data_IF_614667039714
#
_entry.id   IF_614667039714
#
_cell.length_a   1.000
_cell.length_b   1.000
_cell.length_c   1.000
_cell.angle_alpha   90.00
_cell.angle_beta   90.00
_cell.angle_gamma   90.00
#
_symmetry.space_group_name_H-M   'P 1'
#
loop_
_entity.id
_entity.type
_entity.pdbx_description
1 polymer ?
#
# COMPACT_ATOMS: atom_id res chain seq x y z
N UNK A 1 -2.56 -6.20 0.85
CA UNK A 1 -2.32 -4.72 0.60
C UNK A 1 -0.98 -4.62 0.87
N UNK A 2 -0.06 -3.57 -0.12
CA UNK A 2 0.95 -3.73 -0.54
C UNK A 2 2.32 -3.59 -0.18
N UNK A 3 1.97 -1.99 1.15
CA UNK A 3 3.11 -1.43 1.60
C UNK A 3 3.83 -0.64 1.39
N UNK A 4 4.82 -0.45 0.45
CA UNK A 4 5.61 -0.21 -0.68
C UNK A 4 6.15 1.64 -0.39
N UNK A 5 4.54 2.42 0.06
CA UNK A 5 5.04 3.50 0.44
C UNK A 5 5.26 4.18 1.34
N UNK A 6 6.24 3.54 1.88
CA UNK A 6 7.60 3.71 3.37
C UNK A 6 8.22 5.46 3.01
N UNK A 7 8.35 5.42 4.66
CA UNK A 7 9.00 6.63 4.78
C UNK A 7 10.41 6.06 4.96
N UNK A 8 11.36 6.51 4.46
CA UNK A 8 13.09 6.34 5.05
C UNK A 8 13.50 6.93 6.61
N UNK A 9 12.91 6.31 7.33
CA UNK A 9 12.65 7.28 8.51
C UNK A 9 14.26 7.58 9.38
N UNK A 10 15.03 7.05 8.44
CA UNK A 10 16.38 7.40 9.17
C UNK A 10 16.69 9.15 8.90
N UNK A 11 16.40 9.72 7.74
CA UNK A 11 16.17 10.78 7.01
C UNK A 11 14.95 11.22 7.69
N UNK A 12 14.64 10.93 7.95
CA UNK A 12 13.01 12.20 8.56
C UNK A 12 13.90 12.93 9.94
N UNK A 13 13.27 14.45 10.00
CA UNK A 13 13.26 14.90 10.92
C UNK A 13 13.02 14.67 12.33
N UNK A 14 12.80 14.48 13.10
CA UNK A 14 12.03 14.24 14.43
C UNK A 14 10.44 14.52 14.68
N UNK A 15 9.96 16.00 14.12
CA UNK A 15 8.98 16.35 14.10
C UNK A 15 7.94 15.93 12.54
N UNK A 16 8.67 15.44 11.43
CA UNK A 16 8.27 15.07 10.12
C UNK A 16 8.07 13.58 10.90
N UNK A 17 8.76 12.80 11.32
CA UNK A 17 8.32 11.43 12.24
C UNK A 17 7.40 11.17 13.12
N UNK A 18 7.31 12.11 13.79
CA UNK A 18 5.87 12.87 14.76
C UNK A 18 4.70 12.36 14.17
N UNK A 19 4.89 13.87 13.06
CA UNK A 19 3.41 14.33 12.50
C UNK A 19 3.49 13.11 11.53
N UNK A 20 4.18 11.80 10.87
CA UNK A 20 3.74 10.73 10.25
C UNK A 20 2.87 10.03 10.89
N UNK A 21 3.92 9.62 12.08
CA UNK A 21 3.14 8.82 13.16
C UNK A 21 1.57 9.18 14.16
N UNK A 22 1.68 10.70 14.06
CA UNK A 22 0.13 10.75 14.21
C UNK A 22 -0.76 10.80 13.15
N UNK A 23 -0.41 10.95 11.94
CA UNK A 23 -1.20 10.69 10.41
C UNK A 23 -2.14 9.14 10.37
N UNK A 24 -0.74 7.96 10.82
CA UNK A 24 -0.85 6.48 11.14
C UNK A 24 -1.75 6.12 11.30
N UNK A 25 -1.02 6.66 13.34
CA UNK A 25 -2.20 6.31 14.47
C UNK A 25 -3.37 6.59 14.02
N UNK A 26 -3.58 8.04 13.79
CA UNK A 26 -4.95 8.70 13.69
C UNK A 26 -6.15 7.51 12.59
N UNK A 27 -5.27 7.58 10.89
CA UNK A 27 -5.99 6.77 10.30
C UNK A 27 -6.49 5.44 10.85
N UNK A 28 -5.10 4.71 11.45
CA UNK A 28 -5.53 3.40 12.47
C UNK A 28 -6.84 3.68 13.05
N UNK A 29 -7.34 4.64 13.72
CA UNK A 29 -8.52 4.50 14.17
C UNK A 29 -9.24 5.20 14.12
N UNK A 30 -9.25 6.25 13.42
CA UNK A 30 -10.77 6.53 12.46
C UNK A 30 -10.91 5.37 11.58
N UNK A 31 -10.28 3.92 11.08
CA UNK A 31 -10.71 2.87 10.89
C UNK A 31 -11.16 2.10 11.43
N UNK A 32 -10.97 1.91 12.52
CA UNK A 32 -11.70 1.48 13.59
C UNK A 32 -12.75 1.74 13.92
N UNK A 33 -13.25 3.43 14.28
CA UNK A 33 -14.32 3.75 14.23
C UNK A 33 -15.60 4.12 12.99
N UNK A 34 -15.04 4.38 11.86
CA UNK A 34 -15.57 4.63 10.82
C UNK A 34 -16.14 2.93 10.21
N UNK A 35 -15.39 1.81 10.12
CA UNK A 35 -15.44 0.56 9.46
C UNK A 35 -15.64 -0.67 10.39
N UNK A 36 -14.97 -0.74 11.75
CA UNK A 36 -14.94 -1.45 12.87
C UNK A 36 -13.56 -1.54 12.68
N UNK A 37 -13.47 -2.50 14.66
CA UNK A 37 -12.12 -2.62 15.09
C UNK A 37 -11.32 -3.49 14.18
N UNK A 38 -11.88 -4.56 13.38
CA UNK A 38 -11.29 -5.57 12.42
C UNK A 38 -10.36 -4.50 11.46
N UNK A 39 -10.79 -3.38 11.12
CA UNK A 39 -10.25 -2.74 9.62
C UNK A 39 -8.81 -2.12 9.97
N UNK A 40 -8.59 -2.20 11.55
CA UNK A 40 -7.14 -1.88 11.33
C UNK A 40 -5.99 -2.81 11.15
N UNK A 41 -6.19 -3.92 10.76
CA UNK A 41 -5.67 -5.04 10.33
C UNK A 41 -5.73 -4.75 8.95
N UNK A 42 -6.20 -4.12 8.00
CA UNK A 42 -5.91 -3.84 6.78
C UNK A 42 -5.41 -2.18 6.55
N UNK A 43 -4.73 -1.22 8.07
CA UNK A 43 -4.00 -0.09 7.50
C UNK A 43 -2.90 -0.84 6.90
N UNK A 44 -2.61 -0.23 5.86
CA UNK A 44 -1.34 -0.22 4.95
C UNK A 44 -0.48 0.99 5.00
N UNK A 45 0.96 1.69 4.95
CA UNK A 45 1.22 2.86 4.82
C UNK A 45 0.80 2.87 3.25
N UNK A 46 0.39 2.71 2.43
CA UNK A 46 -0.10 3.41 0.96
C UNK A 46 -1.12 4.05 1.34
N UNK A 47 -2.41 3.54 2.09
CA UNK A 47 -3.15 4.43 2.26
C UNK A 47 -3.06 5.69 3.31
N UNK A 48 -2.05 5.79 4.35
CA UNK A 48 -0.82 6.36 4.85
C UNK A 48 -0.76 7.51 4.15
N UNK A 49 0.09 7.36 3.09
CA UNK A 49 0.30 8.39 2.08
C UNK A 49 -1.12 8.72 1.46
N UNK A 50 -1.80 8.52 1.16
CA UNK A 50 -3.43 8.91 0.49
C UNK A 50 -3.81 9.70 1.35
N UNK A 51 -3.57 9.43 2.66
CA UNK A 51 -4.16 10.56 3.96
C UNK A 51 -3.33 11.83 3.76
N UNK A 52 -2.07 11.60 3.82
CA UNK A 52 -1.21 12.65 3.39
C UNK A 52 -1.45 13.44 2.39
N UNK A 53 -1.39 12.94 1.25
CA UNK A 53 -1.85 13.56 -0.13
C UNK A 53 -3.21 14.46 -0.14
N UNK A 54 -4.51 13.57 0.47
CA UNK A 54 -5.45 14.12 0.51
C UNK A 54 -5.52 15.46 1.60
N UNK A 55 -5.09 15.40 2.77
CA UNK A 55 -4.60 16.52 3.52
C UNK A 55 -3.73 17.89 2.77
N UNK A 56 -2.77 17.40 1.86
CA UNK A 56 -2.32 18.53 1.55
C UNK A 56 -3.11 19.12 0.48
N UNK A 57 -4.01 18.41 -0.39
CA UNK A 57 -4.78 19.30 -1.12
C UNK A 57 -6.25 19.62 -0.43
N UNK A 58 -6.69 19.45 0.67
CA UNK A 58 -7.40 19.51 0.85
C UNK A 58 -7.83 20.65 2.21
N UNK A 59 -6.37 21.02 2.78
CA UNK A 59 -5.83 21.94 3.55
C UNK A 59 -6.23 21.80 4.98
N UNK A 60 -7.34 20.64 5.29
CA UNK A 60 -6.97 20.32 6.40
C UNK A 60 -6.67 20.62 7.62
N UNK A 61 -6.35 21.05 8.63
CA UNK A 61 -5.70 21.00 9.63
C UNK A 61 -6.05 19.51 10.68
N UNK A 62 -4.66 19.49 11.02
CA UNK A 62 -4.69 18.11 12.37
C UNK A 62 -4.28 18.42 13.45
N UNK A 63 -5.60 18.11 14.42
CA UNK A 63 -5.80 17.79 15.98
C UNK A 63 -4.84 16.77 16.20
N UNK A 64 -4.01 16.98 16.75
CA UNK A 64 -2.65 15.61 17.56
C UNK A 64 -3.39 15.78 19.28
N UNK A 65 -3.66 14.44 19.19
CA UNK A 65 -3.91 14.25 21.05
C UNK A 65 -3.41 13.23 21.53
N UNK A 66 -2.77 13.18 22.26
CA UNK A 66 -1.30 11.88 22.89
C UNK A 66 -2.72 10.64 23.58
N UNK A 67 -2.69 9.45 22.80
CA UNK A 67 -3.14 8.68 23.72
C UNK A 67 -2.84 7.35 23.24
N UNK A 68 -3.21 6.40 24.49
CA UNK A 68 -3.30 4.72 23.96
C UNK A 68 -3.71 4.20 22.54
N UNK A 69 -2.79 3.15 22.54
CA UNK A 69 -3.37 2.21 21.20
C UNK A 69 -3.66 1.14 22.12
N UNK A 70 -4.43 0.19 20.74
CA UNK A 70 -5.06 -1.25 21.48
C UNK A 70 -3.70 -2.06 21.21
N UNK A 71 -2.46 -1.76 20.22
CA UNK A 71 -1.54 -2.16 20.03
C UNK A 71 -0.06 -1.75 21.14
N UNK A 72 -0.24 -0.58 21.77
CA UNK A 72 0.38 0.03 22.46
C UNK A 72 -0.23 0.25 23.76
N UNK A 73 -0.74 -0.20 24.41
CA UNK A 73 -1.66 -0.16 25.95
C UNK A 73 -0.49 0.84 26.68
N UNK A 74 0.46 0.29 26.59
CA UNK A 74 1.45 1.27 27.70
C UNK A 74 1.69 2.52 28.01
N UNK A 75 2.11 2.59 26.16
CA UNK A 75 3.23 4.08 25.64
C UNK A 75 1.42 5.03 25.23
N UNK A 76 1.18 6.39 25.55
CA UNK A 76 0.56 7.15 25.08
C UNK A 76 1.65 7.46 23.51
N UNK A 77 0.79 7.75 22.28
CA UNK A 77 1.35 8.32 21.01
C UNK A 77 0.58 9.23 20.78
N UNK A 78 1.36 10.21 19.83
CA UNK A 78 0.55 11.07 18.88
C UNK A 78 -0.44 10.61 18.34
N UNK A 79 -1.50 10.85 17.99
CA UNK A 79 -2.71 10.29 17.51
C UNK A 79 -3.52 11.84 16.68
N UNK A 80 -3.50 11.69 15.36
CA UNK A 80 -4.62 13.02 14.57
C UNK A 80 -5.87 12.12 15.19
N UNK A 81 -7.10 13.49 15.16
CA UNK A 81 -8.17 13.44 15.59
C UNK A 81 -9.02 13.46 13.91
N UNK A 82 -10.16 12.14 13.87
CA UNK A 82 -10.31 12.24 11.95
C UNK A 82 -10.91 13.45 11.47
N UNK A 83 -10.68 12.87 10.65
CA UNK A 83 -10.83 14.21 9.43
C UNK A 83 -11.49 13.72 8.53
N UNK A 84 -12.12 14.34 7.62
CA UNK A 84 -12.72 14.00 6.44
C UNK A 84 -11.84 13.17 5.32
N UNK A 85 -10.37 13.64 5.61
CA UNK A 85 -9.46 12.91 4.42
C UNK A 85 -9.41 11.39 5.15
N UNK A 86 -9.22 11.56 6.47
CA UNK A 86 -8.64 10.19 6.97
C UNK A 86 -9.60 9.35 7.47
N UNK A 87 -11.51 9.76 7.36
CA UNK A 87 -12.39 8.97 7.02
C UNK A 87 -12.60 8.62 5.77
N UNK A 88 -12.13 9.29 4.34
CA UNK A 88 -12.24 8.92 2.79
C UNK A 88 -11.08 7.83 2.90
N UNK A 89 -9.98 7.47 3.15
CA UNK A 89 -8.99 6.86 3.13
C UNK A 89 -9.68 5.15 4.02
N UNK A 90 -10.48 5.67 5.30
CA UNK A 90 -10.72 4.25 6.31
C UNK A 90 -12.00 4.02 5.16
N UNK A 91 -12.66 4.72 4.38
CA UNK A 91 -13.85 3.96 3.91
C UNK A 91 -13.40 3.23 2.26
N UNK A 92 -12.51 3.71 1.41
CA UNK A 92 -11.90 3.45 0.32
C UNK A 92 -10.76 2.06 0.72
N UNK A 93 -9.71 2.23 1.58
CA UNK A 93 -9.43 0.94 2.45
C UNK A 93 -10.15 -0.07 2.50
N UNK A 94 -11.56 -0.11 3.52
CA UNK A 94 -12.46 -0.97 3.62
C UNK A 94 -12.68 -1.59 2.46
N UNK A 95 -13.69 -0.57 1.30
CA UNK A 95 -13.92 -1.09 -0.08
C UNK A 95 -12.81 -2.21 -0.80
N UNK A 96 -11.58 -1.56 -1.02
CA UNK A 96 -10.47 -1.73 -1.43
C UNK A 96 -10.30 -3.38 -1.21
N UNK A 97 -10.06 -3.07 0.10
CA UNK A 97 -9.29 -4.68 0.71
C UNK A 97 -11.06 -5.84 0.57
N UNK A 98 -11.71 -5.03 0.59
CA UNK A 98 -13.27 -6.48 0.17
C UNK A 98 -13.02 -6.92 -0.88
N UNK A 99 -12.97 -6.37 -2.23
CA UNK A 99 -12.72 -6.94 -3.55
C UNK A 99 -11.43 -7.39 -3.62
N UNK A 100 -10.27 -6.79 -3.11
CA UNK A 100 -8.84 -7.90 -3.05
C UNK A 100 -8.92 -8.82 -2.27
N UNK A 101 -9.73 -9.44 -0.93
CA UNK A 101 -9.43 -10.60 -0.52
C UNK A 101 -10.74 -11.75 -1.21
N UNK A 102 -11.76 -11.00 -2.00
CA UNK A 102 -12.58 -11.33 -2.89
C UNK A 102 -12.02 -12.23 -4.01
N UNK A 103 -10.71 -11.30 -4.85
CA UNK A 103 -10.13 -11.95 -5.74
C UNK A 103 -9.28 -13.30 -5.13
N UNK A 104 -8.65 -12.92 -4.27
CA UNK A 104 -7.73 -13.95 -3.15
C UNK A 104 -8.43 -15.15 -3.44
N UNK A 105 -9.75 -14.92 -2.74
CA UNK A 105 -10.60 -16.00 -2.81
C UNK A 105 -10.69 -17.09 -3.74
N UNK A 106 -10.78 -16.47 -5.32
CA UNK A 106 -11.30 -16.79 -6.67
C UNK A 106 -9.30 -17.63 -7.13
N UNK A 107 -8.49 -17.18 -6.60
CA UNK A 107 -7.28 -17.44 -7.40
C UNK A 107 -6.29 -18.16 -6.20
N UNK A 108 -6.30 -17.89 -5.27
CA UNK A 108 -5.52 -18.84 -4.12
C UNK A 108 -6.51 -19.72 -3.72
N UNK A 109 -4.94 -21.13 -3.74
CA UNK A 109 -5.45 -22.44 -2.88
C UNK A 109 -5.00 -22.60 -1.67
N UNK A 110 -5.36 -23.85 -0.88
CA UNK A 110 -4.62 -24.57 0.59
C UNK A 110 -4.78 -22.86 1.77
N UNK A 111 -3.66 -23.33 2.27
CA UNK A 111 -3.59 -22.28 3.52
C UNK A 111 -4.10 -20.69 3.64
N UNK A 112 -3.40 -20.51 2.23
CA UNK A 112 -3.71 -18.69 1.78
C UNK A 112 -5.20 -18.50 1.63
N UNK A 113 -5.90 -19.38 1.13
CA UNK A 113 -7.22 -19.15 0.93
C UNK A 113 -8.11 -19.70 1.78
N UNK A 114 -7.92 -20.20 2.78
CA UNK A 114 -8.56 -20.84 4.11
C UNK A 114 -7.87 -19.26 5.07
N UNK A 115 -7.10 -19.12 5.43
CA UNK A 115 -7.12 -17.10 5.94
C UNK A 115 -7.95 -16.23 5.16
N UNK A 116 -8.11 -16.33 4.23
CA UNK A 116 -8.57 -15.18 3.32
C UNK A 116 -10.28 -15.66 3.45
N UNK A 117 -10.73 -17.04 3.87
CA UNK A 117 -12.11 -17.36 3.94
C UNK A 117 -12.34 -16.80 5.52
N UNK A 118 -11.66 -17.01 6.44
CA UNK A 118 -11.70 -17.09 7.86
C UNK A 118 -11.83 -14.79 8.15
N UNK A 119 -11.29 -14.28 7.14
CA UNK A 119 -11.32 -13.25 7.24
C UNK A 119 -12.62 -12.19 6.59
N UNK A 120 -12.63 -12.73 5.64
CA UNK A 120 -13.85 -12.27 4.79
C UNK A 120 -15.51 -11.94 5.02
N UNK A 121 -15.91 -12.29 6.02
CA UNK A 121 -16.92 -11.88 6.45
C UNK A 121 -16.76 -10.73 7.81
N UNK A 122 -15.63 -10.03 8.10
CA UNK A 122 -15.21 -9.01 8.75
C UNK A 122 -15.13 -7.85 7.62
N UNK A 123 -14.62 -8.35 6.61
CA UNK A 123 -14.17 -7.09 5.19
C UNK A 123 -15.62 -7.35 4.74
N UNK A 124 -16.67 -7.85 4.71
CA UNK A 124 -17.34 -8.03 3.92
C UNK A 124 -18.16 -6.72 5.07
N UNK A 125 -18.54 -6.95 6.08
CA UNK A 125 -18.87 -5.83 7.43
C UNK A 125 -18.68 -4.50 6.88
N UNK A 126 -17.00 -4.60 6.57
CA UNK A 126 -16.34 -3.12 6.84
C UNK A 126 -16.79 -2.47 5.78
N UNK A 127 -17.00 -2.98 4.59
CA UNK A 127 -17.66 -2.50 3.01
C UNK A 127 -19.17 -2.18 3.16
N UNK A 128 -19.81 -2.71 4.18
CA UNK A 128 -21.23 -2.85 4.02
C UNK A 128 -21.19 -1.64 4.79
N UNK A 129 -20.66 -1.13 5.85
CA UNK A 129 -20.51 -0.24 6.87
C UNK A 129 -20.14 0.79 5.94
N UNK A 130 -19.15 1.43 4.60
CA UNK A 130 -18.77 2.04 3.91
C UNK A 130 -20.27 2.53 3.05
N UNK A 131 -20.50 1.65 2.77
CA UNK A 131 -21.83 1.71 1.81
C UNK A 131 -22.60 2.38 2.68
N UNK A 132 -23.45 1.84 3.96
CA UNK A 132 -23.98 2.71 4.08
C UNK A 132 -24.10 4.01 4.79
N UNK A 133 -22.92 4.62 4.80
CA UNK A 133 -22.06 5.56 5.33
C UNK A 133 -22.32 6.45 3.99
N UNK A 134 -22.69 6.10 2.77
CA UNK A 134 -22.53 7.13 1.47
C UNK A 134 -21.62 6.94 0.35
N UNK A 135 -20.70 5.67 0.73
CA UNK A 135 -19.83 5.73 -0.29
C UNK A 135 -20.64 4.61 -1.30
N UNK A 136 -21.44 4.59 -1.45
CA UNK A 136 -21.93 3.66 -2.79
C UNK A 136 -21.98 3.11 -4.13
N UNK A 137 -21.29 4.60 -4.57
CA UNK A 137 -20.80 4.94 -5.98
C UNK A 137 -19.74 4.90 -5.87
N UNK A 138 -18.60 4.86 -4.69
CA UNK A 138 -17.17 4.98 -4.52
C UNK A 138 -16.95 3.19 -4.83
N UNK A 139 -18.17 2.18 -3.80
CA UNK A 139 -18.07 0.77 -4.02
C UNK A 139 -18.64 -0.10 -5.11
N UNK A 140 -19.43 0.90 -5.79
CA UNK A 140 -19.30 0.41 -7.25
C UNK A 140 -18.81 0.87 -8.50
N UNK A 141 -17.81 1.59 -8.30
CA UNK A 141 -16.91 2.20 -9.19
C UNK A 141 -15.50 1.35 -9.13
N UNK A 142 -15.06 0.98 -7.83
CA UNK A 142 -13.93 0.10 -7.24
C UNK A 142 -14.28 -1.89 -7.63
N UNK A 143 -15.28 -2.13 -7.40
CA UNK A 143 -16.12 -2.98 -8.06
C UNK A 143 -16.05 -3.28 -9.51
N UNK A 144 -16.55 -2.45 -10.44
CA UNK A 144 -16.73 -2.00 -11.82
C UNK A 144 -15.00 -2.56 -12.15
N UNK A 145 -13.69 -1.59 -11.79
CA UNK A 145 -12.37 -1.76 -11.90
C UNK A 145 -11.64 -2.88 -11.42
N UNK A 146 -12.19 -3.45 -10.48
CA UNK A 146 -11.86 -4.79 -10.48
C UNK A 146 -12.24 -5.85 -11.08
N UNK A 147 -13.30 -5.63 -11.92
CA UNK A 147 -13.77 -6.49 -12.54
C UNK A 147 -13.10 -6.71 -13.76
N UNK A 148 -13.30 -5.39 -14.28
CA UNK A 148 -12.27 -5.38 -15.20
C UNK A 148 -10.71 -5.39 -15.55
N UNK A 149 -10.33 -5.25 -14.37
CA UNK A 149 -8.75 -5.05 -14.25
C UNK A 149 -8.82 -7.13 -14.20
N UNK A 150 -9.52 -8.02 -13.34
CA UNK A 150 -9.38 -9.29 -13.58
C UNK A 150 -9.76 -10.32 -14.92
N UNK A 151 -10.84 -9.50 -15.79
CA UNK A 151 -11.06 -9.99 -17.04
C UNK A 151 -9.79 -9.27 -17.79
N UNK A 152 -8.76 -8.61 -17.74
CA UNK A 152 -7.98 -8.55 -18.29
C UNK A 152 -6.82 -9.21 -17.98
N UNK A 153 -6.48 -9.39 -16.68
CA UNK A 153 -5.32 -10.16 -16.37
C UNK A 153 -6.01 -12.16 -16.82
N UNK A 154 -7.20 -12.33 -17.13
CA UNK A 154 -7.70 -13.74 -17.24
C UNK A 154 -7.26 -13.38 -18.80
N UNK A 155 -7.23 -12.42 -19.67
CA UNK A 155 -6.73 -12.42 -21.24
C UNK A 155 -5.90 -12.64 -21.14
N UNK A 156 -4.55 -12.45 -20.32
CA UNK A 156 -2.70 -13.07 -20.35
C UNK A 156 -2.51 -11.95 -21.27
N UNK A 157 -2.50 -10.79 -21.42
CA UNK A 157 -2.04 -10.01 -22.98
C UNK A 157 -0.17 -9.86 -22.44
N UNK A 158 0.28 -9.66 -23.27
CA UNK A 158 1.50 -9.38 -23.36
C UNK A 158 2.04 -8.22 -22.92
N UNK A 159 1.46 -7.31 -22.04
CA UNK A 159 1.56 -5.90 -21.66
C UNK A 159 1.69 -6.07 -19.91
N UNK A 160 2.25 -4.63 -19.68
CA UNK A 160 1.90 -4.80 -18.29
C UNK A 160 1.38 -3.36 -17.53
N UNK A 161 1.42 -2.47 -19.12
CA UNK A 161 1.33 -1.21 -18.94
C UNK A 161 -0.76 -1.01 -18.85
N UNK A 162 -1.48 -1.91 -19.77
CA UNK A 162 -2.13 -1.85 -19.47
C UNK A 162 -3.09 -2.36 -18.41
N UNK A 163 -3.16 -3.40 -17.38
CA UNK A 163 -3.53 -3.92 -16.40
C UNK A 163 -2.80 -2.67 -14.80
N UNK A 164 -1.33 -2.23 -15.02
CA UNK A 164 -1.00 -1.13 -14.44
C UNK A 164 -1.90 0.03 -14.44
N UNK A 165 -2.29 0.35 -15.74
CA UNK A 165 -3.10 1.66 -15.70
C UNK A 165 -4.41 1.64 -15.21
N UNK A 166 -4.62 0.51 -15.86
CA UNK A 166 -6.47 0.04 -15.16
C UNK A 166 -6.48 0.33 -13.44
N UNK A 167 -5.22 -0.18 -12.78
CA UNK A 167 -5.50 -0.54 -11.24
C UNK A 167 -4.92 1.05 -11.14
N UNK A 168 -4.16 2.00 -11.70
CA UNK A 168 -3.89 3.47 -11.43
C UNK A 168 -5.12 4.46 -11.26
N UNK A 169 -5.57 4.13 -12.69
CA UNK A 169 -7.11 4.71 -13.04
C UNK A 169 -7.86 4.98 -12.01
N UNK A 170 -8.14 3.56 -10.87
CA UNK A 170 -8.75 3.00 -9.99
C UNK A 170 -8.64 3.83 -8.39
N UNK A 171 -6.92 3.61 -8.28
CA UNK A 171 -6.55 4.54 -7.34
C UNK A 171 -6.48 5.99 -7.41
N UNK A 172 -6.36 6.43 -8.84
CA UNK A 172 -6.61 8.03 -9.05
C UNK A 172 -7.84 8.10 -9.11
N UNK A 173 -9.12 7.64 -8.72
CA UNK A 173 -10.34 7.93 -8.79
C UNK A 173 -10.81 7.80 -7.05
N UNK A 174 -10.06 6.50 -6.36
CA UNK A 174 -10.15 6.81 -5.07
C UNK A 174 -9.79 7.62 -4.11
N UNK A 175 -8.65 8.79 -4.63
CA UNK A 175 -7.55 9.42 -4.56
C UNK A 175 -8.78 10.73 -4.44
N UNK A 176 -8.83 10.71 -5.56
CA UNK A 176 -9.74 12.62 -6.27
C UNK A 176 -11.36 12.19 -5.91
N UNK A 177 -11.72 10.99 -5.13
CA UNK A 177 -13.27 11.12 -5.06
C UNK A 177 -13.73 12.30 -3.74
N UNK A 178 -14.65 12.67 -4.07
CA UNK A 178 -15.33 14.08 -3.65
C UNK A 178 -14.60 15.55 -3.86
N UNK A 179 -13.38 15.50 -4.33
CA UNK A 179 -12.85 16.40 -4.90
C UNK A 179 -13.52 17.17 -6.26
N UNK A 180 -12.82 18.22 -6.21
CA UNK A 180 -13.53 19.31 -7.66
C UNK A 180 -12.42 19.81 -8.34
N UNK A 181 -12.55 20.10 -9.74
CA UNK A 181 -11.37 21.57 -10.33
C UNK A 181 -10.26 21.24 -9.91
N UNK A 182 -9.02 21.82 -9.94
CA UNK A 182 -7.55 21.40 -10.35
C UNK A 182 -7.24 20.10 -8.76
N UNK A 183 -7.90 20.59 -8.32
CA UNK A 183 -7.34 19.26 -7.04
C UNK A 183 -7.87 17.90 -7.54
N UNK A 184 -9.13 17.98 -7.42
CA UNK A 184 -9.44 16.67 -8.70
C UNK A 184 -8.78 16.31 -9.78
N UNK A 185 -8.29 16.94 -10.06
CA UNK A 185 -6.93 16.51 -11.52
C UNK A 185 -5.80 15.73 -10.80
N UNK A 186 -5.56 16.94 -10.16
CA UNK A 186 -4.22 16.53 -9.45
C UNK A 186 -4.44 15.33 -8.51
N UNK A 187 -5.40 15.23 -7.50
CA UNK A 187 -5.57 13.57 -7.03
C UNK A 187 -5.73 13.06 -7.79
N UNK A 188 -5.95 12.84 -9.18
CA UNK A 188 -6.45 11.59 -9.88
C UNK A 188 -5.11 11.40 -10.94
N UNK A 189 -4.56 12.18 -11.18
CA UNK A 189 -2.56 12.29 -11.59
C UNK A 189 -1.92 11.42 -10.87
N UNK A 190 -1.55 11.61 -9.35
CA UNK A 190 -1.24 11.62 -8.09
C UNK A 190 -1.61 10.02 -8.29
N UNK A 191 -2.51 9.55 -7.74
CA UNK A 191 -3.37 8.46 -7.46
C UNK A 191 -2.92 7.37 -8.90
N UNK A 192 -3.11 8.03 -9.48
CA UNK A 192 -2.95 6.99 -11.16
C UNK A 192 -1.54 6.43 -11.00
N UNK A 193 -0.80 7.51 -11.18
CA UNK A 193 1.08 6.98 -11.04
C UNK A 193 1.63 6.54 -9.59
N UNK A 194 0.95 6.50 -8.55
CA UNK A 194 0.99 5.86 -7.31
C UNK A 194 0.35 4.04 -7.74
N UNK A 195 -0.72 4.19 -8.00
CA UNK A 195 -1.38 3.12 -8.58
C UNK A 195 -0.34 1.85 -9.55
N UNK A 196 0.00 2.63 -10.72
CA UNK A 196 0.92 2.09 -11.73
C UNK A 196 1.84 1.59 -10.95
N UNK A 197 2.91 2.41 -10.12
CA UNK A 197 4.10 1.96 -9.75
C UNK A 197 4.03 0.93 -8.71
N UNK A 198 2.86 0.94 -7.89
CA UNK A 198 2.50 -0.15 -6.85
C UNK A 198 2.59 -1.44 -7.96
N UNK A 199 1.73 -1.26 -8.71
CA UNK A 199 1.61 -2.30 -9.38
C UNK A 199 2.58 -3.76 -10.21
N UNK A 200 3.37 -2.32 -10.85
CA UNK A 200 4.65 -2.97 -11.64
C UNK A 200 5.50 -3.18 -10.50
N UNK A 201 5.70 -2.58 -9.35
CA UNK A 201 6.63 -3.29 -8.14
C UNK A 201 6.00 -4.55 -7.44
N UNK A 202 4.92 -4.91 -7.60
CA UNK A 202 4.31 -6.20 -7.08
C UNK A 202 4.33 -7.23 -7.92
N UNK A 203 4.38 -6.82 -8.79
CA UNK A 203 4.49 -7.91 -10.12
C UNK A 203 6.05 -8.55 -10.37
N UNK A 204 7.25 -7.63 -9.95
CA UNK A 204 8.12 -7.76 -9.85
C UNK A 204 8.38 -8.71 -8.57
N UNK A 205 7.79 -7.64 -7.26
CA UNK A 205 8.01 -8.61 -6.08
C UNK A 205 7.24 -10.12 -5.95
N UNK A 206 6.39 -10.50 -6.72
CA UNK A 206 5.84 -11.61 -6.76
C UNK A 206 6.12 -12.27 -7.91
N UNK A 207 6.88 -12.16 -8.99
CA UNK A 207 7.36 -12.78 -9.90
C UNK A 207 7.65 -14.14 -10.00
N UNK A 208 8.70 -14.94 -9.24
CA UNK A 208 9.47 -16.38 -8.84
C UNK A 208 8.36 -16.92 -8.08
N UNK A 209 7.66 -16.73 -7.32
CA UNK A 209 5.73 -16.76 -6.74
C UNK A 209 5.14 -17.60 -7.82
N UNK A 210 4.73 -16.86 -8.27
CA UNK A 210 3.61 -16.77 -9.03
C UNK A 210 4.44 -17.46 -10.83
N UNK A 211 5.09 -17.42 -11.09
CA UNK A 211 5.53 -18.37 -12.19
C UNK A 211 5.73 -19.73 -11.53
N UNK A 212 6.35 -20.04 -10.34
CA UNK A 212 6.26 -21.05 -9.88
C UNK A 212 4.93 -21.86 -9.72
N UNK A 213 3.74 -21.02 -8.74
CA UNK A 213 2.85 -21.84 -8.61
C UNK A 213 1.74 -20.96 -9.95
N UNK A 214 2.21 -20.97 -10.78
CA UNK A 214 1.36 -21.09 -12.55
C UNK A 214 0.35 -19.94 -11.88
N UNK A 215 0.52 -19.04 -11.43
CA UNK A 215 -0.28 -17.86 -11.21
C UNK A 215 -0.24 -16.78 -12.39
N UNK A 216 -0.78 -15.91 -12.50
CA UNK A 216 -0.90 -14.81 -13.75
C UNK A 216 -0.40 -13.77 -13.33
N UNK A 217 0.66 -12.91 -13.63
CA UNK A 217 2.12 -12.10 -13.41
C UNK A 217 2.19 -11.54 -14.91
N UNK A 218 1.91 -10.23 -15.07
CA UNK A 218 1.99 -9.49 -16.10
C UNK A 218 3.54 -9.18 -16.66
N UNK A 219 4.33 -9.70 -16.02
CA UNK A 219 5.73 -9.69 -16.66
C UNK A 219 6.35 -10.59 -17.22
N UNK A 220 5.83 -12.09 -16.50
CA UNK A 220 5.67 -13.38 -17.13
C UNK A 220 4.83 -13.36 -18.09
N UNK A 221 3.69 -13.16 -18.84
CA UNK A 221 3.22 -12.62 -20.10
C UNK A 221 3.92 -11.42 -20.81
N UNK A 222 4.68 -10.68 -20.49
CA UNK A 222 5.38 -9.79 -21.23
C UNK A 222 6.66 -10.28 -21.58
N UNK A 223 7.34 -11.08 -21.06
CA UNK A 223 8.25 -11.57 -21.48
C UNK A 223 8.42 -13.10 -22.05
N UNK A 224 6.90 -13.88 -21.96
CA UNK A 224 7.15 -15.22 -22.43
C UNK A 224 7.91 -15.96 -22.62
N UNK A 225 8.81 -16.30 -21.38
CA UNK A 225 9.79 -17.00 -21.74
C UNK A 225 9.71 -18.09 -20.45
N UNK A 226 9.38 -19.31 -20.40
CA UNK A 226 8.92 -20.50 -19.55
C UNK A 226 9.66 -21.23 -18.99
N UNK A 227 11.38 -20.65 -19.33
CA UNK A 227 12.40 -20.98 -18.55
C UNK A 227 12.87 -19.96 -17.50
N UNK A 228 12.44 -18.83 -17.66
CA UNK A 228 12.73 -17.64 -16.74
C UNK A 228 11.74 -17.51 -15.72
N UNK A 229 12.73 -18.52 -14.49
CA UNK A 229 11.69 -19.14 -13.16
C UNK A 229 11.97 -17.11 -12.30
N UNK A 230 13.36 -16.67 -12.59
CA UNK A 230 13.57 -16.10 -11.72
C UNK A 230 13.60 -14.35 -12.97
N UNK A 231 13.46 -13.11 -12.33
CA UNK A 231 14.16 -11.55 -13.50
C UNK A 231 15.62 -12.17 -13.07
N UNK A 232 16.05 -11.72 -14.59
CA UNK A 232 17.37 -11.77 -15.06
C UNK A 232 17.53 -10.49 -14.81
N UNK A 233 19.13 -10.47 -14.44
CA UNK A 233 19.81 -8.99 -14.12
C UNK A 233 19.37 -7.82 -15.13
N UNK A 234 19.32 -8.00 -16.33
CA UNK A 234 19.33 -6.90 -17.13
C UNK A 234 17.46 -6.83 -17.38
N UNK A 235 16.71 -7.82 -16.87
CA UNK A 235 15.33 -7.42 -16.77
C UNK A 235 14.79 -6.48 -15.54
N UNK A 236 15.72 -7.20 -14.32
CA UNK A 236 15.33 -6.04 -13.10
C UNK A 236 16.46 -4.68 -13.53
N UNK A 237 17.04 -4.44 -14.24
CA UNK A 237 17.64 -3.07 -14.37
C UNK A 237 16.69 -2.35 -15.72
N UNK A 238 15.85 -3.03 -16.34
CA UNK A 238 14.78 -2.15 -17.55
C UNK A 238 13.71 -1.88 -16.57
N UNK A 239 13.43 -3.18 -15.72
CA UNK A 239 12.55 -2.73 -14.83
C UNK A 239 12.04 -1.31 -13.89
N UNK A 240 13.79 -1.41 -12.93
CA UNK A 240 14.15 -0.19 -12.15
C UNK A 240 13.78 1.03 -13.37
N UNK A 241 14.48 1.36 -14.91
CA UNK A 241 14.43 2.68 -15.52
C UNK A 241 12.83 2.70 -15.04
N UNK A 242 11.99 1.85 -15.76
CA UNK A 242 10.35 1.78 -16.00
C UNK A 242 9.94 2.35 -14.24
N UNK A 243 10.18 2.09 -13.39
CA UNK A 243 9.46 2.11 -12.00
C UNK A 243 10.43 3.35 -11.62
N UNK A 244 11.92 4.47 -12.19
CA UNK A 244 12.24 5.74 -11.69
C UNK A 244 11.50 6.86 -13.11
N UNK A 245 10.53 6.42 -14.18
CA UNK A 245 10.26 6.92 -14.72
C UNK A 245 8.94 7.03 -14.31
N UNK A 246 8.17 6.07 -13.63
CA UNK A 246 6.93 6.60 -13.32
C UNK A 246 6.98 7.26 -11.99
N UNK A 247 8.07 7.15 -11.22
CA UNK A 247 8.72 8.20 -10.23
C UNK A 247 8.76 9.44 -10.92
N UNK A 248 9.76 9.99 -11.64
CA UNK A 248 9.64 11.27 -12.08
C UNK A 248 8.28 11.93 -12.69
N UNK A 249 7.43 10.75 -13.51
CA UNK A 249 6.16 11.82 -13.88
C UNK A 249 5.52 12.43 -12.13
N UNK A 250 5.47 11.01 -10.96
CA UNK A 250 4.56 11.73 -9.85
C UNK A 250 5.44 12.71 -9.26
N UNK A 251 6.50 12.76 -9.14
CA UNK A 251 7.61 13.88 -9.06
C UNK A 251 6.43 15.59 -8.95
N UNK A 252 6.56 15.19 -10.92
CA UNK A 252 6.33 16.49 -11.13
C UNK A 252 4.79 16.95 -10.45
N UNK A 253 4.10 15.78 -10.51
CA UNK A 253 2.41 16.14 -9.79
C UNK A 253 2.58 16.34 -8.54
N UNK A 254 3.29 15.47 -7.36
CA UNK A 254 3.83 16.49 -6.12
C UNK A 254 4.50 17.90 -6.24
N UNK A 255 4.84 18.06 -6.95
CA UNK A 255 5.43 19.63 -7.33
C UNK A 255 3.92 20.72 -7.04
N UNK A 256 3.44 20.07 -7.53
CA UNK A 256 2.06 20.77 -7.72
C UNK A 256 1.09 20.84 -6.69
N UNK A 257 1.47 20.12 -5.71
CA UNK A 257 0.87 19.75 -4.20
C UNK A 257 1.18 21.51 -3.53
N UNK A 258 -0.21 22.60 -2.99
CA UNK A 258 0.59 23.03 -2.14
C UNK A 258 0.85 22.92 -0.45
N UNK A 259 1.88 22.75 0.16
CA UNK A 259 2.35 22.43 1.06
C UNK A 259 3.62 23.69 1.05
N UNK A 260 3.64 24.67 0.72
CA UNK A 260 4.19 25.75 1.52
C UNK A 260 4.14 26.20 2.90
N UNK A 261 2.63 26.27 3.13
CA UNK A 261 2.82 26.32 5.03
C UNK A 261 2.60 25.41 5.77
N UNK A 262 2.83 24.21 4.99
CA UNK A 262 3.10 22.49 5.82
C UNK A 262 4.41 22.30 5.74
N UNK A 263 5.56 22.65 6.56
CA UNK A 263 7.15 21.94 6.15
C UNK A 263 6.89 20.61 5.85
N UNK A 264 6.07 20.50 7.51
CA UNK A 264 6.72 18.57 8.12
C UNK A 264 5.73 17.98 7.23
N UNK A 265 5.16 18.72 6.40
CA UNK A 265 4.19 17.37 5.51
C UNK A 265 4.95 17.51 4.51
N UNK A 266 5.32 18.69 3.72
CA UNK A 266 6.23 18.31 2.28
C UNK A 266 7.59 17.77 2.49
N UNK A 267 8.30 17.48 3.88
CA UNK A 267 9.63 16.87 4.26
C UNK A 267 9.18 15.54 4.23
N UNK A 268 7.90 15.03 4.58
CA UNK A 268 7.60 13.33 4.97
C UNK A 268 6.85 13.12 3.14
N UNK A 269 5.94 13.89 2.53
CA UNK A 269 5.96 13.16 0.96
C UNK A 269 7.38 13.90 0.51
N UNK A 270 8.10 14.43 0.62
CA UNK A 270 9.56 14.56 -0.12
C UNK A 270 10.43 13.12 0.72
N UNK A 271 10.22 13.17 1.49
CA UNK A 271 11.16 11.57 1.74
C UNK A 271 10.34 10.24 1.49
N UNK A 272 9.19 10.05 1.67
CA UNK A 272 8.59 8.81 0.66
C UNK A 272 8.81 9.31 -0.63
N UNK A 273 8.71 10.08 -1.89
CA UNK A 273 9.26 10.13 -3.13
C UNK A 273 10.38 9.78 -3.61
N UNK A 274 11.49 10.68 -2.64
CA UNK A 274 12.99 10.11 -3.02
C UNK A 274 14.06 9.45 -2.47
N UNK A 275 13.66 9.06 -1.31
CA UNK A 275 13.84 7.95 0.08
C UNK A 275 13.46 6.51 -0.12
N UNK A 276 12.75 6.97 0.22
CA UNK A 276 11.19 5.56 0.41
C UNK A 276 10.98 4.75 -0.94
N UNK A 277 10.44 5.50 -1.88
CA UNK A 277 10.35 4.49 -2.80
C UNK A 277 11.29 4.34 -3.70
N UNK A 278 12.18 5.11 -4.15
CA UNK A 278 13.73 4.47 -4.82
C UNK A 278 14.52 3.18 -4.17
N UNK A 279 14.50 3.17 -2.28
CA UNK A 279 14.76 1.82 -1.95
C UNK A 279 13.94 0.87 -1.74
N UNK A 280 12.30 0.66 -2.13
CA UNK A 280 12.16 -0.17 -2.48
C UNK A 280 12.28 -0.57 -3.26
N UNK A 281 12.25 0.48 -4.88
CA UNK A 281 13.15 -0.73 -6.13
C UNK A 281 13.98 -1.22 -5.85
N UNK A 282 14.62 -0.94 -5.31
CA UNK A 282 16.15 -1.47 -4.54
C UNK A 282 16.09 -2.81 -3.96
N UNK A 283 15.18 -2.40 -3.00
CA UNK A 283 14.72 -4.01 -2.18
C UNK A 283 14.25 -5.20 -3.13
N UNK A 284 13.08 -4.64 -4.03
CA UNK A 284 12.15 -5.54 -4.72
C UNK A 284 13.08 -6.13 -5.66
N UNK A 285 13.91 -5.46 -6.49
CA UNK A 285 14.54 -5.88 -7.56
C UNK A 285 15.82 -6.75 -7.28
N UNK A 286 16.85 -6.10 -6.55
CA UNK A 286 18.63 -6.55 -6.23
C UNK A 286 18.30 -7.20 -4.57
N UNK A 287 17.35 -6.75 -4.10
CA UNK A 287 17.47 -7.68 -2.64
C UNK A 287 18.04 -6.83 -1.61
N UNK A 288 17.83 -6.93 0.05
CA UNK A 288 18.53 -6.30 0.66
C UNK A 288 19.79 -6.52 0.67
N UNK A 289 20.77 -5.87 -0.47
CA UNK A 289 22.27 -5.79 -0.48
C UNK A 289 22.83 -4.47 0.08
N UNK A 290 23.83 -5.35 1.05
CA UNK A 290 24.70 -4.66 2.05
C UNK A 290 25.00 -2.88 1.53
N UNK A 291 23.86 -2.05 2.09
CA UNK A 291 24.25 -1.29 1.72
C UNK A 291 24.90 -0.67 3.35
N UNK A 292 26.37 -0.77 3.14
CA UNK A 292 26.99 -0.38 4.43
C UNK A 292 26.91 0.61 5.63
N UNK A 293 25.24 0.42 6.27
CA UNK A 293 24.97 1.18 7.58
C UNK A 293 24.66 0.53 8.71
N UNK A 294 25.05 0.16 9.86
CA UNK A 294 24.99 -0.09 11.07
C UNK A 294 23.34 -0.59 11.19
N UNK A 295 23.49 -2.40 11.24
CA UNK A 295 22.60 -2.84 12.21
C UNK A 295 22.68 -2.36 13.65
N UNK A 296 21.38 -1.26 13.60
CA UNK A 296 20.65 -1.19 14.85
C UNK A 296 19.19 -1.60 15.22
N UNK A 297 19.08 -2.61 15.61
CA UNK A 297 18.07 -2.59 16.85
C UNK A 297 16.08 -2.23 16.13
N UNK A 298 16.11 -3.52 15.55
CA UNK A 298 14.39 -4.24 15.38
C UNK A 298 14.67 -5.35 15.21
N UNK A 299 14.20 -6.29 16.43
CA UNK A 299 13.78 -7.83 16.79
C UNK A 299 12.67 -8.42 15.82
N UNK A 300 13.64 -8.99 14.80
CA UNK A 300 13.29 -10.64 14.31
C UNK A 300 12.11 -11.25 15.18
N UNK A 301 10.85 -11.26 14.46
CA UNK A 301 10.62 -12.10 14.87
C UNK A 301 10.68 -13.90 14.51
N UNK A 302 11.58 -14.35 15.07
CA UNK A 302 12.10 -15.77 14.86
C UNK A 302 11.23 -16.72 14.99
N UNK A 303 10.69 -17.49 14.10
CA UNK A 303 10.14 -18.26 13.65
C UNK A 303 10.88 -19.73 14.61
N UNK A 304 9.80 -19.72 15.46
CA UNK A 304 10.45 -20.81 16.62
C UNK A 304 10.53 -22.72 15.97
N UNK A 305 11.38 -22.64 15.86
CA UNK A 305 11.80 -24.53 15.18
C UNK A 305 12.09 -24.58 16.22
N UNK A 306 11.01 -25.59 16.80
CA UNK A 306 10.61 -26.32 17.84
C UNK A 306 10.76 -28.27 17.35
N UNK A 307 11.84 -28.67 17.30
CA UNK A 307 12.69 -30.29 17.16
C UNK A 307 13.69 -30.05 17.26
N UNK A 308 14.21 -30.93 18.71
CA UNK A 308 15.36 -31.66 18.80
C UNK A 308 15.79 -31.09 20.52
N UNK A 309 15.28 -31.86 21.58
CA UNK A 309 15.87 -32.11 22.57
C UNK A 309 15.35 -32.82 23.20
N UNK A 310 15.18 -34.11 22.99
CA UNK A 310 14.96 -35.27 24.36
C UNK A 310 16.08 -36.40 23.41
N UNK A 311 17.09 -37.07 24.70
CA UNK A 311 17.90 -37.68 24.69
C UNK A 311 19.32 -37.36 25.49
N UNK A 312 19.82 -37.34 26.52
CA UNK A 312 20.74 -38.19 27.10
C UNK A 312 20.84 -37.65 28.55
N UNK A 313 20.56 -38.48 29.75
CA UNK A 313 20.87 -38.33 30.98
C UNK A 313 21.14 -39.32 31.39
N UNK A 314 22.40 -40.11 31.32
CA UNK A 314 22.95 -41.19 32.12
C UNK A 314 24.39 -40.56 32.28
N UNK A 315 25.04 -40.53 33.35
CA UNK A 315 26.23 -40.10 33.79
C UNK A 315 26.60 -40.11 35.11
#
# INVERSE_FOLDING_TARGET
MYGYLRTHAPELKVREQEYYRAVYCGLCRTMGKCTGQCSRMTLSYDFTLFALVRLALTGEDLTVKSRRCVAHPLRKRPMAEPTPALALCAYASAILAHYKVKDDLRDERGLKRTAASVVAPFIASMRRRSVRKGYGDMDSGVYLAMKELCELEASRIPSVDEPATLFGELMGKLLAYGLEGNEAKLAHTVGLRLGRWVYILDAADDYAEDVKYRRYNPLACLYADPSMTELTPHKREELKIALLAELAELECAFDLLDTADRPDLRGILSNILYEGMPRQIERVLFGDGECGCAREGQGRKRHYDRRRRKGDDHG
#
